data_IF_360141682844
#
_entry.id   IF_360141682844
#
_cell.length_a   1.000
_cell.length_b   1.000
_cell.length_c   1.000
_cell.angle_alpha   90.00
_cell.angle_beta   90.00
_cell.angle_gamma   90.00
#
_symmetry.space_group_name_H-M   'P 1'
#
loop_
_entity.id
_entity.type
_entity.pdbx_description
1 polymer ?
#
# COMPACT_ATOMS: atom_id res chain seq x y z
N UNK A 1 -30.66 22.76 32.53
CA UNK A 1 -29.74 22.27 33.48
C UNK A 1 -29.24 20.96 32.78
N UNK A 2 -27.74 21.31 32.32
CA UNK A 2 -27.33 20.14 31.32
C UNK A 2 -26.71 18.51 32.07
N UNK A 3 -27.72 17.54 31.33
CA UNK A 3 -26.77 16.24 31.78
C UNK A 3 -25.20 16.15 31.28
N UNK A 4 -24.24 15.96 31.84
CA UNK A 4 -23.51 15.45 30.77
C UNK A 4 -23.44 14.17 31.01
N UNK A 5 -22.95 13.19 29.79
CA UNK A 5 -22.62 12.14 29.69
C UNK A 5 -21.27 11.52 30.20
N UNK A 6 -20.85 11.21 30.62
CA UNK A 6 -19.35 10.31 30.96
C UNK A 6 -18.96 9.80 29.90
N UNK A 7 -17.74 10.44 28.73
CA UNK A 7 -17.30 9.38 28.22
C UNK A 7 -16.67 7.99 28.95
N UNK A 8 -16.90 6.99 27.84
CA UNK A 8 -16.10 5.82 28.88
C UNK A 8 -14.23 5.97 28.57
N UNK A 9 -13.87 5.41 29.63
CA UNK A 9 -13.19 5.27 30.30
C UNK A 9 -11.63 4.80 29.31
N UNK A 10 -10.82 5.76 28.91
CA UNK A 10 -9.70 4.89 28.09
C UNK A 10 -9.17 3.72 29.79
N UNK A 11 -9.06 2.71 28.73
CA UNK A 11 -8.71 1.53 29.33
C UNK A 11 -7.49 1.91 29.55
N UNK A 12 -6.51 1.96 30.50
CA UNK A 12 -5.52 1.48 31.55
C UNK A 12 -4.49 0.41 30.44
N UNK A 13 -4.06 0.75 28.84
CA UNK A 13 -2.92 0.39 28.15
C UNK A 13 -1.70 0.21 29.22
N UNK A 14 -0.86 -0.31 29.43
CA UNK A 14 0.29 -0.17 29.94
C UNK A 14 1.26 0.36 29.01
N UNK A 15 2.43 0.99 29.30
CA UNK A 15 2.93 1.72 28.62
C UNK A 15 3.89 0.78 27.76
N UNK A 16 4.47 -0.08 28.78
CA UNK A 16 5.80 -1.04 27.58
C UNK A 16 4.70 -1.49 26.34
N UNK A 17 3.28 -1.86 26.55
CA UNK A 17 2.23 -2.44 25.50
C UNK A 17 1.99 -1.68 24.39
N UNK A 18 2.52 -0.47 24.62
CA UNK A 18 2.35 0.75 23.98
C UNK A 18 3.85 0.62 22.80
N UNK A 19 4.70 0.35 23.74
CA UNK A 19 6.37 0.48 22.94
C UNK A 19 6.32 -0.64 22.15
N UNK A 20 6.03 -2.34 22.31
CA UNK A 20 5.95 -3.15 22.06
C UNK A 20 5.72 -2.40 20.60
N UNK A 21 4.21 -2.39 20.73
CA UNK A 21 3.23 -2.15 19.36
C UNK A 21 3.80 -1.10 18.79
N UNK A 22 4.15 -0.33 19.33
CA UNK A 22 5.23 1.12 18.37
C UNK A 22 6.34 0.49 17.46
N UNK A 23 7.45 -0.38 18.04
CA UNK A 23 7.85 -1.45 17.52
C UNK A 23 7.69 -2.30 16.25
N UNK A 24 7.04 -2.74 16.91
CA UNK A 24 6.44 -3.73 15.82
C UNK A 24 5.78 -2.67 14.77
N UNK A 25 4.79 -1.77 14.85
CA UNK A 25 4.82 -0.81 13.64
C UNK A 25 6.00 -0.54 13.00
N UNK A 26 7.16 0.12 13.71
CA UNK A 26 7.87 0.36 12.73
C UNK A 26 8.80 -0.77 11.38
N UNK A 27 8.51 -1.71 12.28
CA UNK A 27 9.18 -3.18 11.67
C UNK A 27 8.32 -3.49 10.23
N UNK A 28 7.24 -3.82 10.67
CA UNK A 28 6.42 -3.75 9.44
C UNK A 28 6.17 -2.59 8.63
N UNK A 29 6.06 -1.27 9.02
CA UNK A 29 6.20 -0.18 7.98
C UNK A 29 6.98 -0.31 7.38
N UNK A 30 9.05 -0.38 7.80
CA UNK A 30 9.84 -1.26 6.89
C UNK A 30 9.38 -2.34 5.99
N UNK A 31 9.34 -3.36 6.51
CA UNK A 31 8.86 -4.55 5.77
C UNK A 31 7.95 -4.69 4.91
N UNK A 32 7.08 -3.80 5.18
CA UNK A 32 5.50 -3.00 3.74
C UNK A 32 6.68 -2.37 2.73
N UNK A 33 6.98 -1.48 3.28
CA UNK A 33 7.66 -0.41 2.31
C UNK A 33 8.67 -1.19 1.14
N UNK A 34 9.09 -2.18 1.79
CA UNK A 34 10.41 -3.09 0.72
C UNK A 34 9.34 -4.35 0.17
N UNK A 35 8.34 -4.92 0.96
CA UNK A 35 7.69 -5.58 0.11
C UNK A 35 6.62 -4.95 -1.39
N UNK A 36 6.58 -3.49 -0.97
CA UNK A 36 5.73 -2.73 -1.92
C UNK A 36 6.39 -2.44 -3.00
N UNK A 37 8.00 -1.94 -2.74
CA UNK A 37 8.57 -2.32 -4.08
C UNK A 37 8.97 -3.19 -4.53
N UNK A 38 9.47 -4.41 -3.92
CA UNK A 38 9.23 -5.92 -4.86
C UNK A 38 8.06 -5.81 -5.79
N UNK A 39 7.01 -5.82 -5.06
CA UNK A 39 5.78 -5.90 -5.61
C UNK A 39 5.59 -4.86 -6.95
N UNK A 40 5.64 -3.62 -6.74
CA UNK A 40 5.81 -2.48 -7.91
C UNK A 40 6.75 -2.91 -9.09
N UNK A 41 8.12 -3.14 -8.71
CA UNK A 41 8.67 -3.50 -9.45
C UNK A 41 8.59 -5.00 -10.22
N UNK A 42 8.14 -5.88 -10.15
CA UNK A 42 7.57 -7.35 -10.68
C UNK A 42 5.98 -7.61 -11.19
N UNK A 43 5.75 -6.18 -10.83
CA UNK A 43 4.26 -6.37 -11.04
C UNK A 43 3.84 -6.02 -12.85
N UNK A 44 2.71 -7.33 -13.24
CA UNK A 44 2.24 -7.50 -14.35
C UNK A 44 1.94 -6.37 -15.08
N UNK A 45 2.41 -5.93 -16.17
CA UNK A 45 2.00 -4.68 -17.24
C UNK A 45 2.70 -3.51 -16.21
N UNK A 46 3.54 -3.28 -15.71
CA UNK A 46 4.52 -2.59 -15.27
C UNK A 46 5.35 -1.74 -16.44
N UNK A 47 6.37 -1.13 -16.00
CA UNK A 47 6.69 0.46 -16.81
C UNK A 47 7.52 -0.66 -17.40
N UNK A 48 8.58 -1.73 -17.14
CA UNK A 48 9.19 -2.33 -18.08
C UNK A 48 8.03 -3.43 -19.21
N UNK A 49 6.95 -3.61 -18.81
CA UNK A 49 6.52 -4.66 -19.58
C UNK A 49 5.27 -3.64 -20.51
N UNK A 50 5.16 -2.48 -20.94
CA UNK A 50 3.52 -1.25 -20.74
C UNK A 50 3.36 -2.03 -22.32
N UNK A 51 2.00 -1.53 -22.27
CA UNK A 51 1.21 -2.38 -23.36
C UNK A 51 1.45 -0.54 -24.26
N UNK A 52 1.22 -1.45 -25.45
CA UNK A 52 1.13 -0.20 -26.15
C UNK A 52 -0.26 -0.30 -27.55
N UNK A 53 -1.65 0.44 -27.22
CA UNK A 53 -2.59 -0.23 -28.34
C UNK A 53 -2.58 1.22 -29.54
N UNK A 54 -2.52 0.81 -30.89
CA UNK A 54 -3.21 1.53 -31.71
C UNK A 54 -4.78 2.04 -31.55
N UNK A 55 -4.59 3.11 -31.15
CA UNK A 55 -6.07 4.27 -31.41
C UNK A 55 -6.11 4.67 -32.58
N UNK A 56 -6.89 4.78 -33.62
CA UNK A 56 -7.26 5.12 -34.86
C UNK A 56 -5.67 6.18 -35.48
N UNK A 57 -5.05 7.03 -35.77
CA UNK A 57 -4.72 7.45 -35.99
C UNK A 57 -3.32 7.70 -34.66
N UNK A 58 -3.61 7.78 -33.67
CA UNK A 58 -2.33 7.52 -32.37
C UNK A 58 -2.14 6.29 -31.70
N UNK A 59 -1.65 6.49 -30.92
CA UNK A 59 -0.84 5.11 -30.26
C UNK A 59 -1.08 5.30 -28.62
N UNK A 60 -1.55 4.75 -27.86
CA UNK A 60 -1.54 4.86 -26.15
C UNK A 60 -1.14 3.88 -25.93
N UNK A 61 -0.09 4.06 -24.52
CA UNK A 61 1.05 3.37 -24.24
C UNK A 61 0.51 3.23 -22.52
N UNK A 62 0.24 2.59 -22.04
CA UNK A 62 -0.35 2.32 -20.78
C UNK A 62 0.58 1.45 -19.97
N UNK A 63 0.76 1.25 -18.73
CA UNK A 63 1.38 0.96 -18.09
C UNK A 63 0.83 0.86 -15.86
N UNK A 64 1.31 -0.29 -15.41
CA UNK A 64 0.50 -0.11 -14.19
C UNK A 64 1.89 0.23 -13.20
N UNK A 65 1.55 0.84 -12.18
CA UNK A 65 2.18 0.85 -11.16
C UNK A 65 1.53 0.69 -9.38
N UNK A 66 2.28 1.05 -8.93
CA UNK A 66 2.08 1.14 -7.14
C UNK A 66 2.15 2.52 -6.83
N UNK A 67 1.68 3.10 -6.13
CA UNK A 67 1.80 4.31 -5.07
C UNK A 67 2.61 3.83 -4.48
N UNK A 68 4.35 3.70 -3.85
CA UNK A 68 4.76 2.84 -2.96
C UNK A 68 4.56 4.26 -1.53
N UNK A 69 5.09 5.60 -1.99
CA UNK A 69 5.06 6.29 -1.09
C UNK A 69 3.86 7.05 -0.35
N UNK A 70 2.70 6.99 -0.83
CA UNK A 70 1.30 6.74 -0.61
C UNK A 70 0.84 5.92 0.23
N UNK A 71 1.43 4.79 0.86
CA UNK A 71 0.82 3.67 1.51
C UNK A 71 0.44 3.82 2.81
N UNK A 72 -0.54 3.42 3.42
CA UNK A 72 -0.72 3.27 4.79
C UNK A 72 -0.81 2.50 5.76
N UNK A 73 0.03 2.04 6.69
CA UNK A 73 0.84 0.69 7.32
C UNK A 73 -0.15 1.14 8.67
N UNK A 74 -0.76 -0.15 9.08
CA UNK A 74 -1.79 -0.48 10.32
C UNK A 74 -1.07 -1.70 10.79
N UNK A 75 -0.81 -1.98 12.23
CA UNK A 75 -0.58 -2.80 13.12
C UNK A 75 -1.65 -2.80 14.54
N UNK A 76 -1.62 -4.13 14.63
CA UNK A 76 -2.49 -4.39 16.06
C UNK A 76 -1.98 -6.21 16.30
N UNK A 77 -2.68 -5.95 18.06
CA UNK A 77 -2.29 -7.52 18.44
C UNK A 77 -3.38 -8.51 17.56
N UNK A 78 -3.42 -9.36 17.92
CA UNK A 78 -3.94 -10.44 17.45
C UNK A 78 -5.13 -10.35 18.47
N UNK A 79 -6.84 -10.65 17.91
CA UNK A 79 -7.90 -10.84 18.81
C UNK A 79 -7.86 -11.93 19.50
N UNK A 80 -7.27 -12.77 18.52
CA UNK A 80 -7.56 -14.73 19.10
C UNK A 80 -6.03 -15.22 19.36
N UNK A 81 -5.02 -14.36 19.34
CA UNK A 81 -3.73 -14.85 19.89
C UNK A 81 -2.37 -13.43 20.48
N UNK A 82 -2.72 -13.18 21.75
CA UNK A 82 -1.66 -12.25 22.31
C UNK A 82 -0.39 -12.21 21.85
N UNK A 83 0.12 -13.40 21.36
CA UNK A 83 1.16 -13.67 20.78
C UNK A 83 1.79 -13.01 19.71
N UNK A 84 0.77 -13.12 18.77
CA UNK A 84 0.87 -12.29 17.41
C UNK A 84 0.11 -11.24 17.37
N UNK A 85 1.22 -10.31 16.26
CA UNK A 85 0.34 -9.37 15.62
C UNK A 85 -0.09 -9.78 14.42
N UNK A 86 -0.35 -8.51 13.90
CA UNK A 86 -1.49 -8.34 12.69
C UNK A 86 -1.00 -7.06 11.73
N UNK A 87 -0.93 -7.23 10.74
CA UNK A 87 -0.57 -5.75 10.16
C UNK A 87 -1.63 -5.82 8.90
N UNK A 88 -1.22 -5.00 8.57
CA UNK A 88 -2.12 -4.68 7.33
C UNK A 88 -1.66 -3.53 6.16
N UNK A 89 -1.43 -3.45 5.01
CA UNK A 89 -0.89 -2.47 4.27
C UNK A 89 -2.53 -2.11 3.33
N UNK A 90 -2.17 -0.83 3.05
CA UNK A 90 -3.23 -0.21 2.04
C UNK A 90 -2.07 0.23 1.66
N UNK A 91 -2.74 0.04 -0.08
CA UNK A 91 -1.76 1.11 -1.15
C UNK A 91 -2.54 0.88 -2.27
N UNK A 92 -2.59 1.75 -3.16
CA UNK A 92 -2.78 2.41 -4.49
C UNK A 92 -2.07 1.56 -5.78
N UNK A 93 -2.95 0.96 -6.78
CA UNK A 93 -2.32 0.73 -7.72
C UNK A 93 -3.10 1.81 -9.08
N UNK A 94 -2.32 1.93 -9.78
CA UNK A 94 -2.20 3.21 -10.49
C UNK A 94 -1.96 2.27 -11.88
N UNK A 95 -3.36 3.38 -12.94
CA UNK A 95 -2.91 3.15 -14.47
C UNK A 95 -2.58 4.38 -15.02
N UNK A 96 -1.35 4.44 -15.80
CA UNK A 96 -1.20 5.89 -16.03
C UNK A 96 -0.85 5.70 -17.42
N UNK A 97 -1.49 6.27 -18.69
CA UNK A 97 -1.24 6.37 -19.88
C UNK A 97 -0.32 7.70 -20.63
N UNK A 98 0.28 7.58 -21.96
CA UNK A 98 0.44 8.31 -22.14
C UNK A 98 0.01 8.42 -23.86
N UNK A 99 0.06 9.38 -25.01
CA UNK A 99 -0.63 9.46 -25.99
C UNK A 99 0.39 9.81 -27.21
N UNK A 100 0.24 9.30 -27.72
CA UNK A 100 1.64 9.90 -29.13
C UNK A 100 0.88 9.37 -30.49
N UNK A 101 1.75 10.09 -32.00
CA UNK A 101 1.44 9.91 -33.01
C UNK A 101 2.17 8.65 -33.70
N UNK A 102 3.19 7.77 -33.10
CA UNK A 102 4.00 7.09 -33.01
C UNK A 102 4.02 6.39 -31.56
N UNK A 103 4.21 4.94 -32.06
CA UNK A 103 4.57 4.06 -30.46
C UNK A 103 5.71 4.63 -29.81
N UNK A 104 6.94 5.15 -30.15
CA UNK A 104 7.67 5.77 -29.67
C UNK A 104 7.26 6.70 -28.91
N UNK A 105 6.48 7.71 -29.87
CA UNK A 105 5.92 8.85 -28.97
C UNK A 105 5.08 8.60 -28.12
N UNK A 106 4.24 7.60 -27.80
CA UNK A 106 3.70 7.71 -26.66
C UNK A 106 4.19 6.69 -25.14
N UNK A 107 5.61 6.05 -25.96
CA UNK A 107 6.30 5.53 -25.05
C UNK A 107 7.03 6.18 -23.78
N UNK A 108 7.20 7.63 -24.60
CA UNK A 108 8.10 8.62 -23.69
C UNK A 108 6.98 10.22 -23.85
N UNK A 109 6.21 10.16 -24.14
CA UNK A 109 5.63 11.28 -24.01
C UNK A 109 4.95 11.24 -22.15
N UNK A 110 4.31 11.95 -21.70
CA UNK A 110 3.97 12.63 -20.52
C UNK A 110 3.07 11.40 -20.07
N UNK A 111 3.02 10.63 -18.75
CA UNK A 111 2.28 9.53 -18.46
C UNK A 111 1.01 10.48 -17.23
N UNK A 112 -0.32 10.45 -17.57
CA UNK A 112 -1.13 10.87 -17.02
C UNK A 112 -1.42 9.38 -16.09
N UNK A 113 -2.32 9.80 -14.60
CA UNK A 113 -2.74 8.64 -13.92
C UNK A 113 -4.69 8.83 -14.62
N UNK A 114 -4.86 7.74 -15.26
CA UNK A 114 -6.05 7.61 -15.35
C UNK A 114 -7.03 6.40 -14.71
N UNK A 115 -6.64 5.80 -14.22
CA UNK A 115 -7.19 4.85 -13.22
C UNK A 115 -6.14 4.81 -11.50
N UNK A 116 -7.36 4.54 -10.58
CA UNK A 116 -6.91 4.34 -9.14
C UNK A 116 -7.47 2.82 -8.87
N UNK A 117 -7.23 2.25 -8.10
CA UNK A 117 -7.52 0.63 -7.47
C UNK A 117 -7.13 0.67 -5.86
N UNK A 118 -7.51 1.13 -4.90
CA UNK A 118 -7.23 0.56 -3.48
C UNK A 118 -7.25 -0.67 -3.51
N UNK A 119 -6.09 -1.07 -2.91
CA UNK A 119 -5.83 -2.25 -2.07
C UNK A 119 -5.36 -2.70 -0.85
N UNK A 120 -5.70 -3.85 -0.59
CA UNK A 120 -4.80 -4.53 0.97
C UNK A 120 -4.14 -5.59 1.28
N UNK A 121 -3.16 -5.40 1.61
CA UNK A 121 -2.76 -7.41 2.19
C UNK A 121 -2.58 -7.26 3.44
N UNK A 122 -2.80 -8.15 4.11
CA UNK A 122 -2.81 -8.69 5.82
C UNK A 122 -1.54 -9.35 6.21
N UNK A 123 -0.77 -9.00 6.64
CA UNK A 123 0.43 -9.75 7.52
C UNK A 123 -0.02 -10.15 8.62
N UNK A 124 0.81 -11.85 9.27
CA UNK A 124 0.69 -11.87 10.50
C UNK A 124 2.05 -12.14 10.98
N UNK A 125 3.07 -11.82 12.32
CA UNK A 125 4.19 -11.82 12.60
C UNK A 125 3.83 -12.46 14.26
N UNK A 126 4.71 -13.24 14.78
CA UNK A 126 5.05 -14.14 15.65
C UNK A 126 5.14 -12.73 16.35
N UNK A 127 5.03 -12.73 18.06
CA UNK A 127 6.24 -11.81 18.92
C UNK A 127 7.70 -11.68 18.61
N UNK A 128 8.42 -10.82 18.26
CA UNK A 128 9.86 -11.15 17.77
C UNK A 128 10.41 -11.80 16.91
N UNK A 129 9.27 -12.70 15.96
CA UNK A 129 9.43 -12.82 14.25
C UNK A 129 9.06 -11.98 12.92
N UNK A 130 9.93 -12.92 11.94
CA UNK A 130 9.42 -11.98 10.92
C UNK A 130 7.99 -11.96 10.60
N UNK A 131 7.49 -11.12 9.54
CA UNK A 131 6.38 -10.90 8.87
C UNK A 131 6.06 -11.67 7.93
N UNK A 132 4.99 -12.23 7.57
CA UNK A 132 4.44 -13.69 6.86
C UNK A 132 3.09 -13.26 6.29
#
# INVERSE_FOLDING_TARGET
MEEESPLPVQANVPLHMDQALAREHQRFTQFATEQMHKMNANIIGGKHNMQVHKHGTQYRASYKAIDVEGIVCQVRRSENNPNYYVGSVLYKEHILESVGHTPEASRKGEFVRVSEKPNRIIYSSKHGGGWE
#
